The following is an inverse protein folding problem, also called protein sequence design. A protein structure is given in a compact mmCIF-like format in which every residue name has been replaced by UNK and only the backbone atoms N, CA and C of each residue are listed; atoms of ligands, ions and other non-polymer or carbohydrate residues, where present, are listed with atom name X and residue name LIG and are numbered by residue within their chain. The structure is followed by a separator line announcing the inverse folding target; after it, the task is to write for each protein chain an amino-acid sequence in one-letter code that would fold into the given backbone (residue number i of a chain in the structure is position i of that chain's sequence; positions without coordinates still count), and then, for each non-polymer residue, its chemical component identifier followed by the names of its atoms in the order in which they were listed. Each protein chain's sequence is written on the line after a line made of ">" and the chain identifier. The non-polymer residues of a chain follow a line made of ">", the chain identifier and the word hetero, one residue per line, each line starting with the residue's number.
data_IF_443567196595
#
_entry.id   IF_443567196595
#
_cell.length_a   1.000
_cell.length_b   1.000
_cell.length_c   1.000
_cell.angle_alpha   90.00
_cell.angle_beta   90.00
_cell.angle_gamma   90.00
#
_symmetry.space_group_name_H-M   'P 1'
#
loop_
_entity.id
_entity.type
_entity.pdbx_description
1 polymer ?
#
# COMPACT_ATOMS: atom_id res chain seq x y z
N UNK A 1 10.34 20.74 -19.65
CA UNK A 1 11.38 21.38 -17.88
C UNK A 1 11.26 20.72 -17.24
N UNK A 2 10.02 20.59 -16.47
CA UNK A 2 10.37 20.24 -15.01
C UNK A 2 9.70 18.68 -15.02
N UNK A 3 8.87 18.16 -15.81
CA UNK A 3 9.15 16.89 -16.15
C UNK A 3 10.09 16.12 -16.04
N UNK A 4 11.53 16.57 -17.25
CA UNK A 4 12.49 16.09 -17.52
C UNK A 4 13.70 16.18 -16.12
N UNK A 5 13.19 17.17 -15.70
CA UNK A 5 14.45 17.25 -14.16
C UNK A 5 13.56 16.23 -12.80
N UNK A 6 12.69 15.32 -13.44
CA UNK A 6 12.24 14.82 -12.18
C UNK A 6 12.72 13.18 -12.62
N UNK A 7 12.40 13.18 -14.17
CA UNK A 7 12.87 12.01 -14.70
C UNK A 7 14.56 11.56 -14.06
N UNK A 8 15.15 12.90 -14.40
CA UNK A 8 16.80 12.60 -14.12
C UNK A 8 16.63 12.56 -12.87
N UNK A 9 16.00 13.18 -11.80
CA UNK A 9 16.34 13.01 -10.14
C UNK A 9 16.17 11.51 -9.77
N UNK A 10 15.12 10.68 -10.56
CA UNK A 10 14.92 9.60 -10.08
C UNK A 10 15.61 8.87 -10.92
N UNK A 11 16.38 8.82 -12.01
CA UNK A 11 17.26 7.78 -12.51
C UNK A 11 18.54 8.73 -11.95
N UNK A 12 18.95 9.42 -11.33
CA UNK A 12 20.21 9.27 -10.16
C UNK A 12 19.95 9.16 -9.10
N UNK A 13 18.41 8.71 -8.39
CA UNK A 13 18.14 7.99 -7.32
C UNK A 13 18.42 6.05 -7.50
N UNK A 14 17.49 5.52 -8.77
CA UNK A 14 18.19 4.64 -9.19
C UNK A 14 19.30 4.01 -9.21
N UNK A 15 20.29 5.11 -10.17
CA UNK A 15 22.25 4.83 -9.60
C UNK A 15 22.65 5.12 -8.52
N UNK A 16 22.12 5.38 -7.37
CA UNK A 16 22.82 5.40 -6.57
C UNK A 16 22.93 4.05 -5.57
N UNK A 17 23.88 3.34 -5.14
CA UNK A 17 24.56 2.16 -4.34
C UNK A 17 24.46 2.83 -3.05
N UNK A 18 23.51 2.13 -1.99
CA UNK A 18 23.76 1.91 -0.56
C UNK A 18 25.01 0.46 -0.13
N UNK A 19 26.07 1.50 0.05
CA UNK A 19 27.18 0.33 0.61
C UNK A 19 26.57 0.47 2.49
N UNK A 20 27.25 -1.18 2.65
CA UNK A 20 27.26 -0.96 4.28
C UNK A 20 28.54 0.12 5.01
N UNK A 21 28.41 0.14 6.36
CA UNK A 21 29.31 1.17 6.83
C UNK A 21 29.28 2.45 6.28
N UNK A 22 28.75 3.20 5.33
CA UNK A 22 28.76 4.71 4.74
C UNK A 22 29.71 4.21 4.31
N UNK A 23 30.31 3.80 3.58
CA UNK A 23 31.32 3.26 2.01
C UNK A 23 30.58 4.06 1.12
N UNK A 24 31.25 4.34 0.39
CA UNK A 24 30.60 5.24 -1.13
C UNK A 24 31.65 5.01 -2.17
N UNK A 25 30.91 4.53 -3.69
CA UNK A 25 31.61 4.75 -4.56
C UNK A 25 32.06 5.86 -5.06
N UNK A 26 33.23 6.57 -6.12
CA UNK A 26 33.05 7.57 -6.78
C UNK A 26 32.14 8.14 -7.45
N UNK A 27 31.11 7.41 -8.07
CA UNK A 27 30.17 7.51 -8.42
C UNK A 27 29.31 7.48 -7.73
N UNK A 28 29.08 7.38 -6.75
CA UNK A 28 27.89 7.83 -5.50
C UNK A 28 27.91 9.21 -4.72
N UNK A 29 29.66 9.84 -5.04
CA UNK A 29 29.57 10.60 -4.02
C UNK A 29 29.64 11.51 -5.77
N UNK A 30 30.20 11.61 -6.87
CA UNK A 30 29.18 12.36 -8.05
C UNK A 30 28.02 12.76 -8.00
N UNK A 31 27.04 11.65 -7.76
CA UNK A 31 25.39 11.75 -7.54
C UNK A 31 25.02 12.69 -6.39
N UNK A 32 25.59 12.63 -4.90
CA UNK A 32 24.94 13.03 -4.34
C UNK A 32 25.22 14.91 -4.48
N UNK A 33 26.67 14.92 -5.13
CA UNK A 33 26.59 16.41 -5.79
C UNK A 33 26.04 17.34 -6.65
N UNK A 34 24.98 16.11 -7.19
CA UNK A 34 23.87 16.40 -8.33
C UNK A 34 22.65 16.97 -7.69
N UNK A 35 22.45 16.43 -6.54
CA UNK A 35 21.22 16.57 -5.63
C UNK A 35 21.00 18.27 -5.13
N UNK A 36 21.82 19.11 -4.78
CA UNK A 36 21.75 20.52 -4.21
C UNK A 36 20.48 21.38 -5.53
N UNK A 37 21.28 20.40 -6.96
CA UNK A 37 21.01 21.27 -8.37
C UNK A 37 19.37 21.00 -7.92
N UNK A 38 19.14 19.74 -8.04
CA UNK A 38 17.90 19.25 -8.39
C UNK A 38 16.85 20.05 -7.26
N UNK A 39 17.24 20.02 -5.72
CA UNK A 39 16.45 20.75 -5.42
C UNK A 39 16.21 22.37 -5.37
N UNK A 40 17.34 23.14 -5.20
CA UNK A 40 17.48 24.51 -6.21
C UNK A 40 16.14 24.85 -7.22
N UNK A 41 16.12 23.39 -8.03
CA UNK A 41 15.19 23.89 -9.69
C UNK A 41 13.71 23.71 -8.60
N UNK A 42 13.46 22.67 -8.00
CA UNK A 42 11.95 22.68 -7.33
C UNK A 42 11.59 23.21 -6.13
N UNK A 43 12.98 24.20 -5.86
CA UNK A 43 12.31 25.01 -4.74
C UNK A 43 11.93 26.20 -5.40
N UNK A 44 12.98 26.96 -6.73
CA UNK A 44 12.67 27.99 -7.56
C UNK A 44 10.70 27.83 -8.46
N UNK A 45 10.86 26.42 -9.11
CA UNK A 45 9.25 26.23 -8.90
C UNK A 45 8.14 26.38 -7.79
N UNK A 46 8.37 26.10 -6.69
CA UNK A 46 7.19 26.20 -5.81
C UNK A 46 7.59 27.59 -5.21
N UNK A 47 8.49 28.28 -5.27
CA UNK A 47 8.87 29.54 -4.97
C UNK A 47 7.68 30.55 -6.33
N UNK A 48 7.57 30.10 -7.46
CA UNK A 48 7.10 30.90 -8.31
C UNK A 48 5.69 30.62 -8.44
N UNK A 49 5.13 29.13 -8.11
CA UNK A 49 3.85 28.91 -7.82
C UNK A 49 3.11 29.63 -6.45
N UNK A 50 4.09 29.33 -5.76
CA UNK A 50 3.15 30.41 -4.59
C UNK A 50 3.27 32.11 -4.98
N UNK A 51 4.37 32.63 -5.38
CA UNK A 51 4.43 34.10 -5.89
C UNK A 51 2.90 34.28 -6.80
N UNK A 52 2.35 33.46 -7.26
CA UNK A 52 1.31 33.40 -8.51
C UNK A 52 0.58 33.04 -7.66
N UNK A 53 -0.01 31.98 -6.91
CA UNK A 53 -1.07 31.42 -6.58
C UNK A 53 -1.20 32.02 -5.35
N UNK A 54 -0.90 32.92 -4.32
CA UNK A 54 -0.90 33.17 -3.04
C UNK A 54 -0.80 31.99 -2.75
N UNK A 55 -0.25 32.14 -0.98
CA UNK A 55 0.34 31.46 -0.15
C UNK A 55 -1.17 30.26 0.58
N UNK A 56 -1.66 31.00 1.10
CA UNK A 56 -2.66 30.25 2.36
C UNK A 56 -4.40 30.66 2.03
N UNK A 57 -4.29 32.13 2.12
CA UNK A 57 -5.28 32.81 2.41
C UNK A 57 -6.61 32.79 1.48
N UNK A 58 -6.58 32.71 0.21
CA UNK A 58 -7.51 33.11 -1.22
C UNK A 58 -7.51 31.20 -1.46
N UNK A 59 -9.25 31.23 -2.20
CA UNK A 59 -10.06 30.03 -2.49
C UNK A 59 -9.10 29.05 -3.59
N UNK A 60 -8.13 29.66 -4.16
CA UNK A 60 -7.43 29.28 -5.20
C UNK A 60 -5.96 29.07 -4.97
N UNK A 61 -5.37 29.74 -3.21
CA UNK A 61 -3.97 29.30 -2.83
C UNK A 61 -3.29 28.41 -3.20
N UNK A 62 -2.05 28.27 -3.01
CA UNK A 62 -1.06 27.02 -3.55
C UNK A 62 -1.08 25.87 -2.27
N UNK A 63 -1.54 26.17 -1.12
CA UNK A 63 -1.49 25.09 -0.33
C UNK A 63 -3.09 24.78 -0.06
N UNK A 64 -3.88 24.82 -0.90
CA UNK A 64 -5.35 23.96 -0.93
C UNK A 64 -5.44 22.84 -2.00
N UNK A 65 -4.49 22.78 -2.74
CA UNK A 65 -4.11 22.05 -3.77
C UNK A 65 -3.22 20.56 -2.90
N UNK A 66 -3.76 19.60 -2.99
CA UNK A 66 -3.37 18.65 -2.34
C UNK A 66 -2.16 17.99 -2.60
N UNK A 67 -2.20 18.26 -4.44
CA UNK A 67 -0.91 17.69 -5.39
C UNK A 67 0.48 19.11 -4.86
N UNK A 68 0.14 19.89 -4.93
CA UNK A 68 1.08 21.39 -4.57
C UNK A 68 1.45 21.34 -3.22
N UNK A 69 0.91 20.31 -2.03
CA UNK A 69 1.10 20.28 -1.07
C UNK A 69 2.13 19.80 -0.80
N UNK A 70 2.30 18.13 -1.86
CA UNK A 70 2.69 16.97 -1.83
C UNK A 70 4.50 17.63 -2.45
N UNK A 71 4.19 18.37 -3.28
CA UNK A 71 5.56 19.31 -4.14
C UNK A 71 5.87 19.79 -2.91
N UNK A 72 5.44 20.67 -2.06
CA UNK A 72 5.93 21.65 -0.95
C UNK A 72 6.56 20.80 0.07
N UNK A 73 6.10 19.53 0.15
CA UNK A 73 6.66 18.94 1.75
C UNK A 73 8.03 18.13 1.44
N UNK A 74 7.99 17.60 -0.36
CA UNK A 74 9.46 17.51 -0.81
C UNK A 74 10.01 18.58 -0.99
N UNK A 75 10.26 20.13 -1.49
CA UNK A 75 11.13 20.43 -1.22
C UNK A 75 11.76 21.01 0.64
N UNK A 76 10.84 21.25 1.14
CA UNK A 76 10.48 21.27 2.77
C UNK A 76 11.91 20.57 2.71
N UNK A 77 11.32 19.27 3.07
CA UNK A 77 12.30 18.17 3.42
C UNK A 77 13.54 17.80 2.59
N UNK A 78 13.91 18.26 1.20
CA UNK A 78 15.10 18.50 0.52
C UNK A 78 15.87 19.58 1.21
N UNK A 79 15.26 21.19 1.81
CA UNK A 79 15.71 22.12 1.93
C UNK A 79 16.13 21.76 3.92
N UNK A 80 15.23 21.14 4.30
CA UNK A 80 15.82 20.47 5.41
C UNK A 80 17.13 19.58 5.70
N UNK A 81 17.43 18.69 4.33
CA UNK A 81 18.55 17.66 4.52
C UNK A 81 19.84 18.19 4.20
N UNK A 82 19.45 19.11 3.47
CA UNK A 82 20.69 19.93 3.24
C UNK A 82 21.51 21.25 4.28
N UNK A 83 20.65 21.66 5.13
CA UNK A 83 20.31 22.71 6.45
C UNK A 83 20.86 22.06 7.69
N UNK A 84 20.64 20.83 7.84
CA UNK A 84 20.38 20.02 9.29
C UNK A 84 21.82 19.51 9.59
N UNK A 85 22.59 20.40 10.39
CA UNK A 85 24.32 20.03 11.00
C UNK A 85 23.66 19.25 12.12
N UNK A 86 22.56 18.77 12.66
CA UNK A 86 22.58 18.12 14.03
C UNK A 86 20.98 16.78 14.06
N UNK A 87 20.52 16.93 12.97
CA UNK A 87 19.58 15.65 13.21
C UNK A 87 19.89 14.71 12.05
N UNK A 88 19.27 13.37 13.05
CA UNK A 88 20.15 11.64 12.20
C UNK A 88 19.65 12.00 10.32
N UNK A 89 20.45 12.23 9.61
CA UNK A 89 20.40 12.07 8.14
C UNK A 89 20.29 11.53 7.61
N UNK A 90 20.47 9.99 8.32
CA UNK A 90 19.72 9.38 7.58
C UNK A 90 18.07 8.71 7.57
N UNK A 91 17.45 9.14 8.68
CA UNK A 91 15.72 9.40 8.29
C UNK A 91 15.44 10.24 6.93
N UNK A 92 15.93 11.73 6.95
CA UNK A 92 16.11 13.00 6.02
C UNK A 92 16.30 12.09 4.91
N UNK A 93 17.40 11.36 5.13
CA UNK A 93 18.06 10.87 3.31
C UNK A 93 16.89 9.98 2.61
N UNK A 94 16.30 9.16 3.43
CA UNK A 94 14.89 8.27 3.06
C UNK A 94 13.92 9.00 2.58
N UNK A 95 13.67 9.93 3.06
CA UNK A 95 12.27 11.03 2.76
C UNK A 95 12.39 11.39 0.97
N UNK A 96 14.06 11.44 0.12
CA UNK A 96 14.22 11.45 -0.87
C UNK A 96 13.28 10.64 -1.76
N UNK A 97 13.16 9.21 -1.70
CA UNK A 97 12.34 8.41 -2.21
C UNK A 97 11.04 8.73 -2.48
N UNK A 98 10.20 10.01 -2.04
CA UNK A 98 9.02 10.77 -2.17
C UNK A 98 9.34 11.03 -3.67
N UNK A 99 10.23 11.96 -3.82
CA UNK A 99 10.70 12.58 -4.99
C UNK A 99 9.55 12.11 -6.44
N UNK A 100 10.07 10.82 -6.48
CA UNK A 100 9.17 10.58 -7.82
C UNK A 100 7.47 10.90 -7.80
N UNK A 101 7.07 10.76 -6.48
CA UNK A 101 5.53 11.23 -6.33
C UNK A 101 5.19 12.08 -7.13
N UNK A 102 6.04 13.26 -7.19
CA UNK A 102 6.17 14.59 -8.07
C UNK A 102 6.03 14.24 -9.20
N UNK A 103 5.79 13.52 -10.04
CA UNK A 103 5.62 13.17 -11.76
C UNK A 103 4.29 12.63 -11.07
N UNK A 104 3.12 12.72 -10.26
CA UNK A 104 1.89 12.35 -10.66
C UNK A 104 1.63 13.99 -10.34
N UNK A 105 2.09 14.91 -9.62
CA UNK A 105 1.48 16.01 -9.72
C UNK A 105 2.28 16.81 -10.72
N UNK A 106 3.18 16.36 -11.64
CA UNK A 106 3.28 16.58 -12.95
C UNK A 106 2.32 16.07 -14.15
N UNK A 107 2.23 14.93 -14.19
CA UNK A 107 1.36 14.39 -15.58
C UNK A 107 -0.51 13.89 -14.70
N UNK A 108 -1.59 15.08 -15.55
CA UNK A 108 -2.56 15.20 -14.98
C UNK A 108 -3.16 13.54 -15.06
N UNK A 109 -3.07 12.84 -16.48
CA UNK A 109 -3.52 11.68 -16.37
C UNK A 109 -3.12 10.72 -14.91
N UNK A 110 -2.18 10.37 -14.70
CA UNK A 110 -1.90 9.95 -13.16
C UNK A 110 -2.87 10.40 -12.14
N UNK A 111 -2.95 11.91 -11.63
CA UNK A 111 -3.85 12.16 -10.96
C UNK A 111 -5.14 11.62 -11.08
N UNK A 112 -5.90 11.55 -12.24
CA UNK A 112 -7.04 10.99 -12.15
C UNK A 112 -6.82 9.60 -11.85
N UNK A 113 -6.05 8.48 -12.25
CA UNK A 113 -6.25 7.32 -12.17
C UNK A 113 -5.52 7.34 -10.30
N UNK A 114 -4.98 7.63 -9.78
CA UNK A 114 -5.06 7.94 -8.45
C UNK A 114 -6.04 7.87 -7.44
N UNK A 115 -6.81 9.19 -7.87
CA UNK A 115 -7.81 9.57 -7.05
C UNK A 115 -9.07 8.78 -7.72
N UNK A 116 -8.88 7.86 -8.69
CA UNK A 116 -9.80 6.92 -8.86
C UNK A 116 -9.55 5.40 -8.07
N UNK A 117 -8.58 5.32 -7.97
CA UNK A 117 -7.48 4.38 -6.78
C UNK A 117 -8.30 4.47 -5.41
N UNK A 118 -8.18 6.03 -4.90
CA UNK A 118 -8.79 6.38 -3.76
C UNK A 118 -9.76 6.27 -3.49
N UNK A 119 -10.64 6.62 -4.47
CA UNK A 119 -12.27 6.61 -4.91
C UNK A 119 -12.76 4.91 -4.34
N UNK A 120 -11.59 4.08 -4.93
CA UNK A 120 -12.20 2.42 -4.87
C UNK A 120 -11.82 2.17 -3.49
N UNK A 121 -10.72 2.58 -2.68
CA UNK A 121 -10.39 1.79 -1.63
C UNK A 121 -11.50 2.37 -0.16
N UNK A 122 -11.90 3.08 -0.41
CA UNK A 122 -12.64 3.56 0.64
C UNK A 122 -14.08 2.49 1.35
N UNK A 123 -14.72 1.78 -0.08
CA UNK A 123 -15.89 1.08 0.16
C UNK A 123 -14.81 -0.46 0.78
N UNK A 124 -13.80 -0.64 0.47
CA UNK A 124 -12.69 -1.53 0.55
C UNK A 124 -12.51 -1.87 2.04
N UNK A 125 -12.36 -0.50 2.69
CA UNK A 125 -11.99 0.21 4.29
C UNK A 125 -12.68 -0.81 4.93
N UNK A 126 -14.21 -0.83 4.70
CA UNK A 126 -15.40 -0.98 5.64
C UNK A 126 -14.95 -2.77 6.11
N UNK A 127 -14.53 -3.50 4.91
CA UNK A 127 -14.62 -4.96 4.19
C UNK A 127 -13.09 -5.20 5.29
N UNK A 128 -12.33 -4.28 5.04
CA UNK A 128 -11.05 -4.97 5.62
C UNK A 128 -11.09 -4.42 7.03
N UNK A 129 -11.82 -3.78 7.86
CA UNK A 129 -12.65 -3.57 9.63
C UNK A 129 -13.07 -4.60 9.67
N UNK A 130 -14.19 -5.46 9.11
CA UNK A 130 -14.71 -6.43 9.17
C UNK A 130 -13.50 -7.92 9.37
N UNK A 131 -12.88 -8.11 8.27
CA UNK A 131 -12.01 -8.85 8.71
C UNK A 131 -10.29 -8.58 9.52
N UNK A 132 -10.48 -7.47 10.12
CA UNK A 132 -9.33 -6.70 11.32
C UNK A 132 -9.89 -7.63 12.34
N UNK A 133 -11.41 -7.79 12.88
CA UNK A 133 -12.15 -8.52 13.97
C UNK A 133 -12.17 -9.62 13.19
N UNK A 134 -12.10 -10.40 12.29
CA UNK A 134 -11.98 -11.60 12.04
C UNK A 134 -10.35 -12.33 12.72
N UNK A 135 -9.52 -11.74 12.38
CA UNK A 135 -8.34 -11.77 12.44
C UNK A 135 -8.13 -11.74 14.44
N UNK A 136 -8.42 -10.98 14.83
CA UNK A 136 -8.57 -10.24 16.54
C UNK A 136 -9.05 -11.48 16.81
N UNK A 137 -10.26 -12.09 16.64
CA UNK A 137 -10.82 -13.62 16.93
C UNK A 137 -10.15 -14.61 17.44
N UNK A 138 -9.40 -14.82 15.71
CA UNK A 138 -8.53 -16.23 16.34
C UNK A 138 -7.35 -15.55 16.76
N UNK A 139 -6.93 -14.45 16.41
CA UNK A 139 -5.43 -14.05 17.00
C UNK A 139 -5.52 -13.93 18.56
N UNK A 140 -6.95 -13.56 19.80
CA UNK A 140 -7.26 -14.12 20.89
C UNK A 140 -7.29 -15.33 21.38
N UNK A 141 -7.71 -16.33 20.54
CA UNK A 141 -7.76 -17.70 20.47
C UNK A 141 -6.74 -18.44 20.69
N UNK A 142 -5.88 -18.44 19.49
CA UNK A 142 -4.30 -18.27 19.40
C UNK A 142 -3.48 -17.77 20.29
N UNK A 143 -3.71 -16.73 20.99
CA UNK A 143 -2.84 -16.10 22.64
C UNK A 143 -3.29 -17.52 23.72
N UNK A 144 -4.54 -17.65 23.74
CA UNK A 144 -4.64 -18.31 24.79
C UNK A 144 -4.23 -19.69 24.96
N UNK A 145 -4.00 -20.39 23.73
CA UNK A 145 -3.35 -21.61 23.30
C UNK A 145 -1.93 -22.24 23.38
N UNK A 146 -1.77 -20.92 23.29
CA UNK A 146 -0.15 -20.98 22.26
C UNK A 146 1.39 -20.05 23.57
N UNK A 147 0.43 -19.15 24.31
CA UNK A 147 1.07 -18.68 25.52
C UNK A 147 2.45 -19.07 25.95
N UNK A 148 3.42 -18.57 25.93
CA UNK A 148 4.88 -19.34 26.39
C UNK A 148 5.53 -20.30 25.13
N UNK A 149 4.67 -20.81 24.33
CA UNK A 149 4.65 -22.63 24.03
C UNK A 149 6.22 -22.68 23.34
N UNK A 150 6.36 -21.05 22.40
CA UNK A 150 7.43 -21.12 21.30
C UNK A 150 8.74 -20.59 21.98
N UNK A 151 8.87 -20.56 23.25
CA UNK A 151 10.27 -20.20 23.92
C UNK A 151 11.08 -21.64 24.01
N UNK A 152 10.78 -22.60 24.22
CA UNK A 152 11.63 -23.99 24.01
C UNK A 152 12.32 -24.57 22.96
N UNK A 153 13.57 -24.82 23.34
CA UNK A 153 14.59 -25.04 22.41
C UNK A 153 15.38 -26.09 22.56
N UNK A 154 15.92 -27.14 21.55
CA UNK A 154 16.69 -28.25 22.35
C UNK A 154 18.07 -27.75 22.44
N UNK A 155 18.74 -27.55 23.69
CA UNK A 155 20.05 -26.67 23.93
C UNK A 155 21.14 -28.30 24.19
N UNK A 156 22.16 -28.39 23.91
CA UNK A 156 23.10 -29.07 24.08
C UNK A 156 23.55 -28.90 26.16
N UNK A 157 23.73 -30.14 26.77
CA UNK A 157 23.55 -30.45 28.59
C UNK A 157 24.94 -29.66 28.94
N UNK A 158 25.62 -29.98 28.19
CA UNK A 158 27.22 -29.27 28.42
C UNK A 158 27.29 -27.24 28.00
N UNK A 159 27.23 -27.21 26.77
CA UNK A 159 27.39 -25.82 26.26
C UNK A 159 26.36 -24.75 25.96
N UNK A 160 25.25 -25.31 26.54
CA UNK A 160 23.92 -24.46 25.97
C UNK A 160 23.66 -23.79 25.04
N UNK A 161 24.44 -24.62 24.21
CA UNK A 161 24.30 -23.70 22.46
C UNK A 161 22.80 -24.48 21.96
N UNK A 162 22.29 -23.67 21.25
CA UNK A 162 21.19 -24.20 20.86
C UNK A 162 21.52 -24.54 19.46
N UNK A 163 21.06 -26.52 19.50
CA UNK A 163 21.17 -26.77 18.20
C UNK A 163 20.42 -27.24 17.29
N UNK A 164 19.16 -27.12 17.52
CA UNK A 164 18.01 -26.65 16.44
C UNK A 164 17.06 -25.51 16.58
N UNK A 165 16.56 -24.78 15.59
CA UNK A 165 15.85 -24.02 15.38
C UNK A 165 14.59 -24.29 15.54
N UNK A 166 14.02 -25.11 16.55
CA UNK A 166 12.83 -25.45 16.13
C UNK A 166 12.38 -25.93 17.76
N UNK A 167 10.84 -25.35 18.15
CA UNK A 167 10.28 -25.61 18.97
C UNK A 167 10.64 -26.86 19.94
N UNK A 168 10.63 -27.32 21.00
CA UNK A 168 10.57 -28.69 21.64
C UNK A 168 9.39 -28.56 23.05
N UNK A 169 9.10 -29.77 22.80
CA UNK A 169 8.32 -30.40 24.73
C UNK A 169 8.83 -31.14 25.08
N UNK A 170 8.78 -31.36 26.55
CA UNK A 170 8.99 -32.36 27.80
C UNK A 170 8.19 -33.96 27.13
N UNK A 171 7.48 -34.20 27.18
CA UNK A 171 6.37 -35.23 27.04
C UNK A 171 5.48 -35.38 25.66
N UNK A 172 5.65 -36.53 25.01
CA UNK A 172 5.11 -37.10 24.14
C UNK A 172 3.44 -36.83 24.11
N UNK A 173 2.68 -36.36 23.06
CA UNK A 173 3.08 -36.27 21.67
C UNK A 173 4.37 -35.31 21.17
N UNK A 174 4.66 -34.28 21.68
CA UNK A 174 5.51 -33.23 21.40
C UNK A 174 6.85 -33.82 20.85
N UNK A 175 7.27 -32.76 20.44
CA UNK A 175 9.08 -33.43 19.63
C UNK A 175 9.78 -33.36 21.18
N UNK A 176 10.60 -34.29 21.39
CA UNK A 176 11.40 -34.71 22.30
C UNK A 176 13.09 -34.75 21.81
N UNK A 177 13.77 -34.19 22.58
CA UNK A 177 15.02 -33.43 22.24
C UNK A 177 16.12 -35.06 21.92
N UNK A 178 16.89 -35.13 20.94
CA UNK A 178 17.73 -36.00 20.90
C UNK A 178 18.33 -36.20 22.09
N UNK A 179 19.36 -37.47 22.10
CA UNK A 179 20.52 -38.14 23.02
C UNK A 179 21.13 -36.97 23.09
N UNK A 180 21.43 -36.53 24.55
CA UNK A 180 22.82 -35.24 24.62
C UNK A 180 22.08 -33.86 24.85
N UNK A 181 20.58 -33.42 24.48
CA UNK A 181 20.43 -32.30 24.38
C UNK A 181 18.71 -32.37 25.51
N UNK A 182 18.58 -31.53 25.98
CA UNK A 182 17.71 -31.09 27.15
C UNK A 182 16.78 -29.90 26.25
N UNK A 183 15.41 -30.05 26.42
CA UNK A 183 14.61 -29.16 26.11
C UNK A 183 14.41 -28.36 27.17
N UNK A 184 14.98 -27.00 27.06
CA UNK A 184 14.78 -26.23 27.79
C UNK A 184 14.60 -24.50 27.20
N UNK A 185 14.00 -23.79 28.25
CA UNK A 185 13.57 -22.45 27.82
C UNK A 185 14.31 -21.41 27.80
N UNK A 186 14.33 -20.16 27.55
CA UNK A 186 15.27 -18.73 26.76
C UNK A 186 15.52 -19.10 25.27
N UNK A 187 14.90 -19.48 24.31
CA UNK A 187 15.04 -19.03 23.34
C UNK A 187 14.13 -17.96 22.63
N UNK A 188 14.61 -17.28 22.03
CA UNK A 188 13.70 -16.05 20.99
C UNK A 188 12.22 -16.01 20.46
N UNK A 189 12.92 -18.05 20.18
CA UNK A 189 11.37 -18.29 19.23
C UNK A 189 11.71 -18.31 17.42
N UNK A 190 11.07 -19.20 16.85
CA UNK A 190 11.03 -18.75 15.38
C UNK A 190 11.28 -17.81 14.30
N UNK A 191 11.83 -17.90 13.36
CA UNK A 191 11.99 -16.55 12.81
C UNK A 191 12.41 -15.14 14.11
N UNK A 192 13.72 -15.71 14.60
CA UNK A 192 14.32 -14.75 15.45
C UNK A 192 12.86 -13.76 16.47
N UNK A 193 11.88 -15.07 16.88
CA UNK A 193 11.26 -14.26 17.63
C UNK A 193 10.02 -13.14 17.35
N UNK A 194 9.67 -13.59 15.44
CA UNK A 194 8.52 -12.65 15.42
C UNK A 194 7.32 -13.32 14.77
N UNK A 195 7.56 -14.98 15.11
CA UNK A 195 6.17 -15.83 15.14
C UNK A 195 6.08 -16.27 16.33
N UNK A 196 5.39 -15.70 17.05
CA UNK A 196 5.11 -16.05 18.36
C UNK A 196 3.25 -15.77 18.86
N UNK A 197 2.65 -16.16 20.08
CA UNK A 197 1.13 -15.34 20.58
C UNK A 197 1.84 -14.99 22.04
N UNK A 198 2.64 -14.55 22.21
CA UNK A 198 2.65 -13.93 23.51
C UNK A 198 2.25 -12.68 23.72
N UNK A 199 1.80 -11.89 22.68
CA UNK A 199 1.41 -10.66 22.35
C UNK A 199 0.47 -10.65 21.29
N UNK A 200 -0.63 -10.30 21.65
CA UNK A 200 -1.47 -9.93 20.75
C UNK A 200 -1.34 -9.10 19.32
N UNK A 201 -0.40 -8.20 19.52
CA UNK A 201 0.02 -7.79 18.08
C UNK A 201 1.42 -8.34 17.70
N UNK A 202 2.00 -9.35 17.75
CA UNK A 202 2.58 -10.54 17.03
C UNK A 202 1.68 -11.69 16.85
N UNK A 203 0.59 -12.12 17.80
CA UNK A 203 -0.33 -12.92 17.19
C UNK A 203 -1.36 -12.52 15.94
N UNK A 204 -1.90 -11.30 15.81
CA UNK A 204 -2.35 -10.53 14.90
C UNK A 204 -1.47 -10.99 13.66
N UNK A 205 -0.68 -10.35 13.78
CA UNK A 205 0.49 -10.54 12.45
C UNK A 205 0.83 -12.16 12.27
N UNK A 206 1.12 -13.33 13.31
CA UNK A 206 1.28 -14.78 12.76
C UNK A 206 -0.27 -15.35 11.91
N UNK A 207 -1.76 -14.82 12.95
CA UNK A 207 -2.49 -15.60 11.73
C UNK A 207 -2.35 -14.46 10.70
N UNK A 208 -2.62 -13.31 10.53
CA UNK A 208 -2.38 -12.52 9.31
C UNK A 208 -1.60 -13.31 8.41
N UNK A 209 -0.03 -13.67 8.40
CA UNK A 209 0.55 -14.68 7.76
C UNK A 209 -0.30 -15.86 7.28
N UNK A 210 -1.19 -16.89 8.67
CA UNK A 210 -1.32 -17.76 8.05
C UNK A 210 -2.48 -17.90 6.88
N UNK A 211 -3.41 -16.74 7.52
CA UNK A 211 -4.27 -16.51 6.46
C UNK A 211 -4.17 -15.88 4.85
N UNK A 212 -3.01 -15.47 4.41
CA UNK A 212 -2.16 -15.33 3.47
C UNK A 212 -1.89 -16.19 3.02
N UNK A 213 -2.10 -17.98 3.40
CA UNK A 213 -1.38 -19.14 3.38
C UNK A 213 -0.10 -19.26 2.69
N UNK A 214 0.34 -18.24 3.13
CA UNK A 214 2.08 -18.22 3.10
C UNK A 214 3.11 -18.66 4.95
N UNK A 215 3.67 -19.71 4.46
CA UNK A 215 4.24 -20.10 6.00
C UNK A 215 3.27 -20.75 6.97
N UNK A 216 1.88 -20.95 6.81
CA UNK A 216 0.74 -21.30 7.75
C UNK A 216 1.21 -23.12 8.45
N UNK A 217 1.85 -24.06 7.48
CA UNK A 217 2.51 -25.54 7.81
C UNK A 217 3.38 -25.26 8.65
N UNK A 218 4.32 -24.56 8.50
CA UNK A 218 5.49 -24.44 9.63
C UNK A 218 4.88 -23.81 10.74
N UNK A 219 4.21 -23.03 10.71
CA UNK A 219 3.64 -22.48 12.08
C UNK A 219 2.64 -23.85 12.72
N UNK A 220 1.95 -24.77 11.83
CA UNK A 220 1.39 -26.10 12.53
C UNK A 220 2.08 -26.82 13.11
N UNK A 221 3.50 -26.96 12.34
CA UNK A 221 4.44 -27.66 12.20
C UNK A 221 5.33 -27.22 14.00
N UNK A 222 5.29 -26.15 14.42
CA UNK A 222 6.14 -25.71 15.15
C UNK A 222 4.88 -25.89 16.23
N UNK A 223 3.70 -25.69 16.31
CA UNK A 223 2.99 -25.80 17.46
C UNK A 223 2.63 -27.32 17.84
N UNK A 224 2.68 -28.58 16.39
CA UNK A 224 3.35 -29.11 17.06
C UNK A 224 4.50 -29.69 18.00
N UNK A 225 5.28 -29.45 17.32
CA UNK A 225 6.80 -29.15 18.08
C UNK A 225 6.98 -29.16 19.67
N UNK A 226 6.07 -27.88 19.62
CA UNK A 226 5.98 -27.45 21.20
C UNK A 226 5.03 -28.44 21.79
N UNK A 227 3.87 -28.43 21.22
CA UNK A 227 2.19 -28.80 22.31
C UNK A 227 2.36 -30.30 21.92
N UNK A 228 2.24 -30.51 20.65
CA UNK A 228 1.83 -32.22 20.25
C UNK A 228 0.95 -32.09 19.36
N UNK A 229 1.06 -33.24 18.32
CA UNK A 229 -0.03 -33.15 17.14
C UNK A 229 -1.84 -33.05 17.07
N UNK A 230 -2.27 -33.68 18.88
CA UNK A 230 -3.35 -34.19 18.34
C UNK A 230 -4.82 -33.34 18.63
N UNK A 231 -3.96 -31.85 18.93
CA UNK A 231 -5.34 -30.67 19.10
C UNK A 231 -5.31 -29.45 18.33
N UNK A 232 -3.85 -29.32 17.78
CA UNK A 232 -3.53 -27.92 16.82
C UNK A 232 -4.48 -27.85 15.40
N UNK A 233 -4.58 -29.21 15.00
CA UNK A 233 -5.39 -28.69 13.82
C UNK A 233 -6.77 -28.56 13.68
N UNK A 234 -7.40 -28.78 15.29
CA UNK A 234 -8.92 -27.75 15.75
C UNK A 234 -8.76 -26.37 15.62
N UNK A 235 -7.29 -25.78 15.64
CA UNK A 235 -7.35 -24.41 15.51
C UNK A 235 -6.51 -24.23 13.74
N UNK A 236 -5.69 -24.69 13.58
CA UNK A 236 -5.41 -24.11 12.07
C UNK A 236 -6.54 -24.51 11.15
N UNK A 237 -6.89 -25.36 10.80
CA UNK A 237 -7.59 -26.00 9.81
C UNK A 237 -9.15 -25.33 9.61
N UNK A 238 -9.67 -24.77 10.97
CA UNK A 238 -10.83 -23.70 10.84
C UNK A 238 -10.33 -22.36 10.56
N UNK A 239 -8.99 -21.75 10.82
CA UNK A 239 -8.45 -20.53 10.32
C UNK A 239 -8.12 -21.03 9.33
N UNK A 240 -7.81 -21.69 8.54
CA UNK A 240 -7.38 -21.74 7.14
C UNK A 240 -8.63 -21.81 6.04
N UNK A 241 -9.60 -22.35 6.33
CA UNK A 241 -10.68 -22.47 6.17
C UNK A 241 -11.85 -21.17 6.29
N UNK A 242 -11.95 -20.79 6.88
CA UNK A 242 -12.89 -19.61 7.63
C UNK A 242 -12.08 -18.23 7.48
N UNK A 243 -10.67 -17.89 8.05
CA UNK A 243 -9.74 -17.29 7.41
C UNK A 243 -9.52 -17.04 5.82
N UNK A 244 -8.94 -18.32 5.10
CA UNK A 244 -8.42 -17.85 3.53
C UNK A 244 -9.45 -17.98 2.72
N UNK A 245 -10.55 -18.86 2.84
CA UNK A 245 -11.57 -19.61 1.82
C UNK A 245 -12.40 -17.75 1.87
N UNK A 246 -13.11 -17.70 2.73
CA UNK A 246 -14.16 -16.88 3.08
C UNK A 246 -13.63 -15.58 3.05
N UNK A 247 -12.09 -15.22 3.10
CA UNK A 247 -11.81 -14.18 3.09
C UNK A 247 -11.82 -14.01 1.53
N UNK A 248 -11.04 -14.21 1.05
CA UNK A 248 -10.86 -13.89 -0.76
C UNK A 248 -12.31 -14.22 -1.05
N UNK A 249 -13.15 -15.19 -1.00
CA UNK A 249 -14.64 -14.60 -1.84
C UNK A 249 -15.40 -13.61 -1.02
N UNK A 250 -15.23 -13.05 -0.20
CA UNK A 250 -15.71 -11.95 0.41
C UNK A 250 -14.91 -10.67 -0.20
N UNK A 251 -13.42 -10.59 -0.29
CA UNK A 251 -12.64 -9.50 -1.40
C UNK A 251 -13.65 -9.27 -2.43
N UNK A 252 -13.39 -10.69 -3.29
CA UNK A 252 -13.58 -10.65 -4.50
C UNK A 252 -15.48 -10.64 -4.88
N UNK A 253 -16.32 -10.95 -3.44
CA UNK A 253 -17.79 -10.31 -3.70
C UNK A 253 -17.93 -9.01 -3.44
N UNK A 254 -17.09 -8.43 -2.95
CA UNK A 254 -17.71 -6.97 -2.68
C UNK A 254 -16.43 -6.21 -4.10
N UNK A 255 -15.68 -6.34 -4.11
CA UNK A 255 -14.72 -6.34 -6.02
C UNK A 255 -15.84 -6.01 -6.81
N UNK A 256 -16.26 -7.34 -7.28
CA UNK A 256 -17.36 -7.61 -7.66
C UNK A 256 -18.39 -6.58 -7.82
N UNK A 257 -19.17 -6.40 -6.80
CA UNK A 257 -20.29 -5.59 -6.33
C UNK A 257 -19.53 -3.97 -7.04
N UNK A 258 -18.45 -3.88 -6.42
CA UNK A 258 -18.23 -2.35 -6.20
C UNK A 258 -18.17 -2.13 -8.35
N UNK A 259 -17.38 -2.87 -8.97
CA UNK A 259 -17.25 -2.90 -9.81
C UNK A 259 -18.63 -3.08 -11.04
N UNK A 260 -19.39 -3.88 -10.65
CA UNK A 260 -20.60 -4.07 -11.07
C UNK A 260 -21.60 -2.26 -10.86
N UNK A 261 -21.37 -1.66 -10.05
CA UNK A 261 -21.82 -0.55 -9.30
C UNK A 261 -21.35 0.47 -10.24
N UNK A 262 -19.52 0.75 -10.42
CA UNK A 262 -19.56 1.52 -11.60
C UNK A 262 -19.85 1.48 -12.80
N UNK A 263 -20.07 -0.36 -13.16
CA UNK A 263 -20.00 -0.41 -14.75
C UNK A 263 -21.60 0.08 -15.06
N UNK A 264 -22.39 0.29 -14.20
CA UNK A 264 -23.59 0.66 -13.89
C UNK A 264 -23.52 2.08 -14.49
N UNK A 265 -23.05 2.95 -13.71
CA UNK A 265 -22.71 4.00 -13.58
C UNK A 265 -22.42 4.61 -14.98
N UNK A 266 -21.32 3.94 -15.25
CA UNK A 266 -20.59 4.12 -16.66
C UNK A 266 -21.49 4.24 -17.73
N UNK A 267 -22.39 3.15 -18.02
CA UNK A 267 -23.30 2.72 -18.99
C UNK A 267 -24.14 3.92 -18.71
N UNK A 268 -24.82 3.93 -17.78
CA UNK A 268 -26.18 5.31 -17.17
C UNK A 268 -25.49 6.60 -17.99
N UNK A 269 -24.18 6.61 -17.67
CA UNK A 269 -23.96 7.97 -18.25
C UNK A 269 -23.70 7.92 -19.22
N UNK A 270 -23.35 6.87 -20.26
CA UNK A 270 -22.56 7.16 -21.74
C UNK A 270 -24.48 6.90 -22.25
N UNK A 271 -25.28 6.72 -21.53
CA UNK A 271 -26.56 6.36 -22.58
C UNK A 271 -27.54 8.21 -21.97
N UNK A 272 -26.89 8.38 -21.29
CA UNK A 272 -27.91 9.95 -20.76
C UNK A 272 -27.07 10.48 -22.05
N UNK A 273 -25.43 11.00 -22.20
CA UNK A 273 -24.92 11.62 -23.43
C UNK A 273 -25.33 11.02 -24.47
N UNK A 274 -25.88 10.23 -24.81
CA UNK A 274 -25.94 9.25 -26.42
C UNK A 274 -27.81 9.79 -26.77
N UNK A 275 -28.75 10.14 -25.55
CA UNK A 275 -30.06 10.26 -25.65
C UNK A 275 -29.86 11.91 -25.90
N UNK A 276 -28.93 12.74 -25.32
CA UNK A 276 -28.75 14.08 -25.19
C UNK A 276 -28.21 14.61 -26.36
N UNK A 277 -27.57 13.84 -27.43
CA UNK A 277 -26.80 14.25 -28.51
C UNK A 277 -27.71 14.05 -29.49
N UNK A 278 -28.62 12.53 -29.63
CA UNK A 278 -29.98 12.40 -30.53
C UNK A 278 -31.07 13.82 -30.31
N UNK A 279 -31.31 14.54 -28.95
CA UNK A 279 -32.06 15.70 -28.83
C UNK A 279 -31.22 16.66 -29.26
N UNK A 280 -30.20 16.93 -29.67
CA UNK A 280 -29.74 18.22 -30.18
C UNK A 280 -29.83 17.73 -31.90
N UNK A 281 -29.22 16.97 -32.01
CA UNK A 281 -29.01 16.31 -33.65
C UNK A 281 -30.75 16.92 -33.86
N UNK A 282 -31.85 16.19 -33.38
CA UNK A 282 -33.41 16.57 -33.51
C UNK A 282 -33.74 18.00 -33.77
N UNK A 283 -33.45 18.47 -32.77
CA UNK A 283 -33.43 20.25 -32.32
C UNK A 283 -33.10 20.91 -34.02
N UNK A 284 -31.44 20.63 -33.90
CA UNK A 284 -30.92 21.31 -35.65
C UNK A 284 -31.85 20.90 -36.57
N UNK A 285 -31.91 19.48 -36.64
CA UNK A 285 -32.68 19.23 -38.01
C UNK A 285 -33.95 20.17 -38.22
N UNK A 286 -34.92 19.95 -37.03
CA UNK A 286 -35.66 21.14 -36.95
C UNK A 286 -35.80 22.33 -37.36
N UNK A 287 -34.54 23.21 -37.00
CA UNK A 287 -34.10 24.13 -37.32
C UNK A 287 -34.31 24.47 -38.49
N UNK A 288 -33.03 23.54 -39.37
CA UNK A 288 -32.82 23.33 -40.57
C UNK A 288 -33.97 23.63 -41.49
N UNK A 289 -35.26 22.30 -40.93
CA UNK A 289 -36.50 22.45 -41.66
C UNK A 289 -37.08 23.66 -41.62
N UNK A 290 -37.42 24.40 -40.56
CA UNK A 290 -38.05 25.64 -40.68
C UNK A 290 -37.58 26.50 -41.30
N UNK A 291 -35.89 26.96 -41.40
CA UNK A 291 -35.48 27.62 -41.85
C UNK A 291 -35.58 27.43 -44.03
N UNK A 292 -35.25 25.91 -44.35
CA UNK A 292 -35.60 25.83 -45.30
C UNK A 292 -37.46 25.88 -45.94
N UNK A 293 -37.99 25.97 -45.17
CA UNK A 293 -39.49 26.05 -45.20
C UNK A 293 -39.61 27.60 -45.51
N UNK A 294 -39.20 28.17 -44.66
CA UNK A 294 -39.59 29.89 -44.70
C UNK A 294 -38.46 30.85 -45.93
N UNK A 295 -37.28 30.13 -46.62
CA UNK A 295 -36.86 29.86 -47.73
C UNK A 295 -37.60 30.31 -48.99
N UNK A 296 -38.54 28.51 -48.92
CA UNK A 296 -39.36 28.63 -50.06
C UNK A 296 -40.54 28.98 -49.91
N UNK A 297 -41.04 29.52 -48.84
CA UNK A 297 -41.94 30.54 -49.20
C UNK A 297 -41.56 31.81 -49.68
N UNK A 298 -40.29 32.19 -49.29
CA UNK A 298 -39.84 33.85 -49.62
C UNK A 298 -39.26 33.78 -51.02
N UNK A 299 -38.93 33.13 -51.60
CA UNK A 299 -38.73 32.51 -52.96
C UNK A 299 -39.81 32.63 -53.72
N UNK A 300 -41.14 32.26 -53.08
CA UNK A 300 -42.51 32.01 -54.07
C UNK A 300 -42.19 30.46 -55.00
N UNK A 301 -42.09 29.79 -54.49
CA UNK A 301 -42.56 28.22 -54.69
C UNK A 301 -44.13 28.09 -54.15
N UNK A 302 -45.05 29.16 -54.51
CA UNK A 302 -46.30 28.71 -54.59
C UNK A 302 -47.07 28.44 -56.09
N UNK A 303 -46.42 27.35 -56.94
CA UNK A 303 -47.62 26.88 -57.41
C UNK A 303 -46.63 25.63 -58.25
N UNK A 304 -47.17 24.02 -57.60
CA UNK A 304 -47.95 23.16 -58.62
C UNK A 304 -48.80 22.30 -57.59
#
# INVERSE_FOLDING_TARGET
>A
MILATIIANCIVLALEQHLPDGDKTPMSERLDDTEPYFIGIFCFEAGIKIIALGFAFHKGSYLRNGWNVMDFVVVLTGILSTVGTEFDLRTLRAVRVLRPLKLVSGIPSLQVVLKSIMKAMIPLLQIGLLLFFAILIFAIIGLEFYLGKFHTACKDIHTDEIMQEAPCGKESPSRLCPNGTECKEYWQGPNYGITQFDNILFAVLTVFQCITMEGWTNLLYYSNDASGSAWNWLYFIPLIIIGSFFMLNLVLGVLSGEFAKERERVENRRAFLKLRRQQQIERELNGYMEWISKAGKSYGLSNM
#
